data_IF_907883300782
#
_entry.id   IF_907883300782
#
_cell.length_a   1.000
_cell.length_b   1.000
_cell.length_c   1.000
_cell.angle_alpha   90.00
_cell.angle_beta   90.00
_cell.angle_gamma   90.00
#
_symmetry.space_group_name_H-M   'P 1'
#
loop_
_entity.id
_entity.type
_entity.pdbx_description
1 polymer ?
#
# COMPACT_ATOMS: atom_id res chain seq x y z
N UNK A 1 -0.10 70.35 18.67
CA UNK A 1 0.28 71.81 17.91
C UNK A 1 0.39 71.18 15.94
N UNK A 2 -0.64 71.87 15.70
CA UNK A 2 -1.22 71.87 14.36
C UNK A 2 -1.00 70.98 13.58
N UNK A 3 -2.57 70.42 13.11
CA UNK A 3 -3.18 70.56 11.75
C UNK A 3 -2.38 71.07 10.50
N UNK A 4 -2.41 70.31 9.42
CA UNK A 4 -3.32 70.33 8.06
C UNK A 4 -3.51 69.50 7.26
N UNK A 5 -4.25 69.52 6.52
CA UNK A 5 -4.55 68.11 5.40
C UNK A 5 -4.35 69.08 3.90
N UNK A 6 -3.92 68.50 2.75
CA UNK A 6 -4.68 69.21 1.51
C UNK A 6 -5.21 67.72 0.84
N UNK A 7 -6.32 68.55 0.33
CA UNK A 7 -7.46 68.06 -0.51
C UNK A 7 -6.98 67.84 -1.94
N UNK A 8 -8.01 66.97 -2.48
CA UNK A 8 -8.39 66.49 -3.86
C UNK A 8 -7.97 67.34 -5.31
N UNK A 9 -8.08 66.99 -6.01
CA UNK A 9 -8.65 67.24 -7.44
C UNK A 9 -8.23 65.90 -8.89
N UNK A 10 -9.61 65.93 -8.80
CA UNK A 10 -10.43 65.17 -10.17
C UNK A 10 -10.16 65.44 -11.26
N UNK A 11 -9.67 64.75 -11.89
CA UNK A 11 -9.95 64.87 -13.65
C UNK A 11 -10.21 63.78 -14.54
N UNK A 12 -11.86 63.90 -14.85
CA UNK A 12 -12.12 63.16 -15.70
C UNK A 12 -11.69 63.47 -17.36
N UNK A 13 -11.46 62.55 -18.31
CA UNK A 13 -11.18 62.83 -19.80
C UNK A 13 -12.06 61.59 -20.25
N UNK A 14 -13.11 61.80 -21.25
CA UNK A 14 -13.45 61.62 -22.50
C UNK A 14 -12.88 60.34 -23.08
N UNK A 15 -13.60 59.14 -23.45
CA UNK A 15 -14.17 58.51 -24.61
C UNK A 15 -14.01 58.94 -26.09
N UNK A 16 -13.00 57.93 -26.67
CA UNK A 16 -12.94 58.02 -28.08
C UNK A 16 -12.58 56.97 -28.76
N UNK A 17 -13.92 56.50 -29.28
CA UNK A 17 -14.95 55.99 -30.06
C UNK A 17 -13.35 55.52 -31.30
N UNK A 18 -12.86 54.69 -31.45
CA UNK A 18 -12.38 54.34 -32.88
C UNK A 18 -12.60 52.98 -33.45
N UNK A 19 -13.74 52.89 -34.05
CA UNK A 19 -13.76 51.89 -35.43
C UNK A 19 -12.66 51.36 -36.11
N UNK A 20 -11.82 50.03 -36.04
CA UNK A 20 -10.92 49.73 -37.07
C UNK A 20 -11.59 48.59 -37.40
N UNK A 21 -12.08 48.26 -39.01
CA UNK A 21 -12.03 46.93 -39.44
C UNK A 21 -10.80 45.99 -39.16
N UNK A 22 -11.83 44.56 -39.02
CA UNK A 22 -10.86 43.19 -38.56
C UNK A 22 -11.04 42.92 -40.25
N UNK A 23 -10.02 42.22 -40.84
CA UNK A 23 -9.80 41.23 -42.29
C UNK A 23 -10.71 39.82 -41.56
N UNK A 24 -11.41 39.52 -42.63
CA UNK A 24 -11.97 37.71 -42.20
C UNK A 24 -10.60 36.88 -42.11
N UNK A 25 -10.71 35.96 -41.31
CA UNK A 25 -9.65 34.37 -41.45
C UNK A 25 -8.89 34.49 -40.46
N UNK A 26 -8.91 34.54 -39.12
CA UNK A 26 -8.08 33.94 -38.20
C UNK A 26 -8.88 33.24 -36.73
N UNK A 27 -9.47 32.19 -36.87
CA UNK A 27 -10.01 31.53 -35.47
C UNK A 27 -8.69 31.54 -34.56
N UNK A 28 -9.51 32.03 -33.43
CA UNK A 28 -8.50 32.19 -32.26
C UNK A 28 -8.43 30.40 -32.24
N UNK A 29 -6.94 30.24 -32.33
CA UNK A 29 -6.80 28.79 -31.85
C UNK A 29 -7.00 29.09 -30.18
N UNK A 30 -7.79 28.32 -29.71
CA UNK A 30 -8.06 28.27 -27.98
C UNK A 30 -6.81 26.94 -27.92
N UNK A 31 -5.54 27.59 -27.45
CA UNK A 31 -4.64 27.02 -27.39
C UNK A 31 -4.58 26.70 -25.72
N UNK A 32 -5.99 26.49 -25.01
CA UNK A 32 -6.51 25.95 -23.83
C UNK A 32 -5.56 24.63 -23.93
N UNK A 33 -4.41 23.76 -23.77
CA UNK A 33 -4.21 22.51 -24.13
C UNK A 33 -5.01 21.57 -23.00
N UNK A 34 -5.48 20.77 -23.16
CA UNK A 34 -6.43 19.98 -22.83
C UNK A 34 -5.30 18.97 -22.94
N UNK A 35 -4.27 18.66 -22.40
CA UNK A 35 -3.44 17.32 -22.27
C UNK A 35 -4.31 16.87 -21.59
N UNK A 36 -5.48 15.81 -22.20
CA UNK A 36 -5.87 14.76 -22.40
C UNK A 36 -4.44 13.91 -22.76
N UNK A 37 -4.04 13.14 -21.53
CA UNK A 37 -2.95 11.94 -21.64
C UNK A 37 -3.24 11.15 -22.74
N UNK A 38 -2.17 11.21 -23.64
CA UNK A 38 -2.04 10.18 -25.13
C UNK A 38 -3.07 8.87 -24.42
N UNK A 39 -3.83 8.55 -25.10
CA UNK A 39 -4.78 6.99 -24.43
C UNK A 39 -4.08 5.70 -25.85
N UNK A 40 -3.59 4.96 -25.34
CA UNK A 40 -3.34 3.60 -25.91
C UNK A 40 -4.77 3.06 -26.61
N UNK A 41 -4.83 2.47 -27.64
CA UNK A 41 -6.08 1.80 -28.01
C UNK A 41 -5.71 0.29 -27.94
N UNK A 42 -4.32 0.00 -28.35
CA UNK A 42 -3.75 -1.55 -28.37
C UNK A 42 -2.41 -1.67 -27.48
N UNK A 43 -1.50 -3.06 -26.76
CA UNK A 43 -0.77 -3.28 -26.39
C UNK A 43 0.59 -2.60 -26.77
N UNK A 44 1.09 -1.89 -26.60
CA UNK A 44 2.43 -1.60 -26.26
C UNK A 44 3.38 -2.41 -27.71
N UNK A 45 3.91 -1.77 -28.69
CA UNK A 45 4.75 -2.82 -29.39
C UNK A 45 6.39 -2.08 -28.93
N UNK A 46 6.88 -3.33 -29.04
CA UNK A 46 8.35 -3.41 -29.36
C UNK A 46 9.24 -2.47 -30.17
N UNK A 47 8.24 -2.18 -31.39
CA UNK A 47 8.52 -1.01 -32.35
C UNK A 47 8.33 0.51 -31.79
N UNK A 48 7.30 0.63 -30.91
CA UNK A 48 6.69 2.14 -30.56
C UNK A 48 7.97 2.49 -29.52
N UNK A 49 8.27 1.21 -28.54
CA UNK A 49 9.66 1.81 -27.77
C UNK A 49 11.01 1.87 -28.06
N UNK A 50 11.10 1.23 -29.55
CA UNK A 50 12.04 1.51 -30.31
C UNK A 50 12.25 2.80 -31.00
N UNK A 51 11.36 3.80 -31.55
CA UNK A 51 10.60 4.53 -32.15
C UNK A 51 11.12 5.87 -31.34
N UNK A 52 11.34 5.63 -29.83
CA UNK A 52 11.77 6.38 -28.76
C UNK A 52 13.31 6.97 -29.04
N UNK A 53 14.24 6.21 -29.61
CA UNK A 53 15.60 5.78 -29.89
C UNK A 53 16.26 5.86 -28.41
N UNK A 54 17.36 6.06 -28.04
CA UNK A 54 18.56 5.70 -26.71
C UNK A 54 17.90 6.87 -25.75
N UNK A 55 16.71 5.86 -24.74
CA UNK A 55 16.14 6.74 -23.49
C UNK A 55 16.54 6.28 -22.36
N UNK A 56 16.80 7.27 -21.57
CA UNK A 56 16.69 6.48 -19.44
C UNK A 56 15.54 6.36 -19.71
N UNK A 57 14.85 5.76 -19.06
CA UNK A 57 13.18 5.55 -17.74
C UNK A 57 14.07 5.47 -16.48
N UNK A 58 13.62 6.40 -15.79
CA UNK A 58 13.79 7.18 -14.58
C UNK A 58 12.74 6.21 -13.74
N UNK A 59 12.76 5.01 -12.69
CA UNK A 59 11.91 4.40 -12.35
C UNK A 59 12.33 4.48 -10.54
N UNK A 60 11.27 4.90 -9.23
CA UNK A 60 11.45 5.03 -8.00
C UNK A 60 10.78 3.39 -7.54
N UNK A 61 11.58 3.15 -6.67
CA UNK A 61 10.40 1.96 -5.49
C UNK A 61 11.29 1.55 -4.26
N UNK A 62 10.06 1.29 -3.56
CA UNK A 62 10.26 0.71 -2.55
C UNK A 62 11.46 -0.32 -2.14
N UNK A 63 12.30 -0.67 -0.92
CA UNK A 63 13.18 -1.42 -1.02
C UNK A 63 13.00 -3.06 -0.86
N UNK A 64 11.96 -3.32 -0.62
CA UNK A 64 11.11 -4.72 -0.79
C UNK A 64 10.62 -5.22 -2.45
N UNK A 65 10.71 -4.19 -3.29
CA UNK A 65 11.59 -4.37 -4.78
C UNK A 65 12.25 -5.23 -5.30
N UNK A 66 13.03 -4.66 -4.68
CA UNK A 66 14.24 -4.68 -5.33
C UNK A 66 15.12 -5.92 -6.19
N UNK A 67 15.05 -7.19 -4.97
CA UNK A 67 14.95 -8.63 -5.65
C UNK A 67 14.76 -8.76 -6.56
N UNK A 68 13.08 -8.60 -6.86
CA UNK A 68 12.20 -8.24 -7.84
C UNK A 68 12.51 -7.86 -9.09
N UNK A 69 13.34 -6.16 -9.00
CA UNK A 69 13.46 -5.40 -10.13
C UNK A 69 14.68 -6.03 -10.40
N UNK A 70 16.02 -6.50 -9.59
CA UNK A 70 16.81 -6.97 -9.69
C UNK A 70 17.02 -7.90 -10.54
N UNK A 71 15.95 -8.87 -11.25
CA UNK A 71 15.81 -10.02 -11.58
C UNK A 71 15.12 -9.33 -13.03
N UNK A 72 13.91 -8.43 -13.30
CA UNK A 72 12.58 -8.32 -14.41
C UNK A 72 13.74 -6.92 -14.71
N UNK A 73 14.32 -6.28 -14.21
CA UNK A 73 14.93 -5.32 -14.87
C UNK A 73 16.15 -5.49 -16.21
N UNK A 74 16.84 -6.63 -16.25
CA UNK A 74 17.36 -6.89 -17.45
C UNK A 74 17.12 -7.94 -18.18
N UNK A 75 15.90 -8.60 -18.15
CA UNK A 75 14.82 -9.43 -18.99
C UNK A 75 14.48 -7.80 -19.85
N UNK A 76 14.29 -7.15 -19.21
CA UNK A 76 13.29 -5.92 -19.91
C UNK A 76 14.26 -5.05 -20.42
N UNK A 77 15.35 -4.74 -20.43
CA UNK A 77 16.52 -4.20 -21.24
C UNK A 77 16.64 -5.00 -22.26
N UNK A 78 16.93 -6.44 -22.21
CA UNK A 78 17.16 -6.96 -23.07
C UNK A 78 16.11 -7.07 -24.39
N UNK A 79 15.09 -7.13 -24.29
CA UNK A 79 13.89 -6.83 -24.90
C UNK A 79 13.98 -5.50 -25.22
N UNK A 80 14.25 -4.49 -24.35
CA UNK A 80 14.19 -3.05 -24.85
C UNK A 80 15.50 -2.45 -25.29
N UNK A 81 16.36 -3.07 -25.92
CA UNK A 81 17.74 -2.55 -25.47
C UNK A 81 18.12 -1.33 -25.80
N UNK A 82 17.27 -0.38 -26.50
CA UNK A 82 17.07 1.26 -26.63
C UNK A 82 16.97 1.66 -25.33
N UNK A 83 16.39 1.35 -24.17
CA UNK A 83 15.98 1.85 -22.51
C UNK A 83 16.86 1.10 -21.75
N UNK A 84 17.52 2.30 -21.41
CA UNK A 84 18.57 2.47 -20.32
C UNK A 84 17.37 2.74 -18.47
N UNK A 85 17.39 1.50 -17.93
CA UNK A 85 16.45 1.82 -16.84
C UNK A 85 17.03 2.27 -15.28
N UNK A 86 16.98 3.74 -14.96
CA UNK A 86 17.86 3.82 -13.77
C UNK A 86 17.02 3.64 -12.64
N UNK A 87 17.15 3.24 -11.78
CA UNK A 87 16.58 2.42 -10.41
C UNK A 87 16.95 3.17 -9.39
N UNK A 88 15.60 3.98 -8.56
CA UNK A 88 15.99 5.13 -7.59
C UNK A 88 15.40 4.05 -6.20
N UNK A 89 16.35 3.36 -5.30
CA UNK A 89 15.61 2.38 -4.46
C UNK A 89 15.22 3.11 -3.15
N UNK A 90 14.24 3.66 -2.31
CA UNK A 90 14.05 4.05 -1.16
C UNK A 90 13.28 3.10 0.35
N UNK A 91 13.70 3.29 1.18
CA UNK A 91 13.26 3.02 2.65
C UNK A 91 11.38 3.20 2.52
N UNK A 92 10.78 2.73 2.81
CA UNK A 92 9.12 2.58 2.58
C UNK A 92 8.57 4.24 3.10
N UNK A 93 9.37 4.52 4.26
CA UNK A 93 9.33 6.14 5.22
C UNK A 93 9.88 7.39 4.45
N UNK A 94 10.82 6.91 3.71
CA UNK A 94 11.85 7.59 2.36
C UNK A 94 10.68 7.91 1.27
N UNK A 95 9.95 6.81 0.64
CA UNK A 95 9.09 7.02 -0.32
C UNK A 95 7.65 7.69 -0.04
N UNK A 96 7.02 7.31 0.45
CA UNK A 96 5.80 8.23 1.35
C UNK A 96 6.02 9.53 1.71
N UNK A 97 6.79 9.70 1.68
CA UNK A 97 7.47 11.66 2.78
C UNK A 97 7.68 11.90 0.96
N UNK A 98 8.58 11.47 0.26
CA UNK A 98 9.46 12.22 -0.70
C UNK A 98 8.61 11.85 -2.33
N UNK A 99 7.63 10.97 -2.37
CA UNK A 99 7.23 10.60 -4.24
C UNK A 99 6.47 11.86 -4.45
N UNK A 100 5.58 12.75 -3.81
CA UNK A 100 4.40 13.36 -4.06
C UNK A 100 5.75 14.54 -4.29
N UNK A 101 6.46 14.90 -4.18
CA UNK A 101 6.93 16.38 -4.24
C UNK A 101 8.51 15.55 -5.23
N UNK A 102 8.71 14.66 -5.57
CA UNK A 102 9.89 14.30 -6.60
C UNK A 102 8.28 13.80 -7.65
N UNK A 103 7.38 13.78 -7.90
CA UNK A 103 6.56 13.54 -9.00
C UNK A 103 5.97 15.30 -9.56
N UNK A 104 6.04 15.86 -8.73
CA UNK A 104 5.73 17.59 -8.76
C UNK A 104 7.02 18.20 -8.85
N UNK A 105 8.47 17.89 -9.32
CA UNK A 105 9.51 18.17 -9.74
C UNK A 105 9.69 18.73 -11.05
N UNK A 106 10.42 19.82 -11.46
CA UNK A 106 11.14 19.74 -12.85
C UNK A 106 11.32 18.66 -13.79
N UNK A 107 11.88 17.33 -12.19
CA UNK A 107 12.33 16.49 -13.28
C UNK A 107 11.84 15.22 -12.76
N UNK A 108 10.50 15.11 -12.89
CA UNK A 108 9.95 13.90 -11.84
C UNK A 108 10.58 12.22 -12.54
N UNK A 109 10.37 11.24 -11.99
CA UNK A 109 10.76 10.01 -11.91
C UNK A 109 9.48 9.73 -13.32
N UNK A 110 10.20 9.28 -14.19
CA UNK A 110 9.02 8.54 -15.58
C UNK A 110 7.80 7.43 -14.85
N UNK A 111 8.12 6.42 -14.19
CA UNK A 111 7.36 5.36 -13.28
C UNK A 111 8.31 5.70 -11.62
N UNK A 112 7.00 5.33 -10.99
CA UNK A 112 7.05 5.28 -9.35
C UNK A 112 6.34 4.56 -8.20
N UNK A 113 6.62 4.11 -7.47
CA UNK A 113 5.00 3.38 -6.39
C UNK A 113 4.89 4.66 -5.59
N UNK A 114 3.78 4.28 -5.25
CA UNK A 114 2.89 5.13 -4.39
C UNK A 114 2.91 4.55 -3.33
N UNK A 115 1.89 5.02 -2.05
CA UNK A 115 1.14 4.23 -1.47
C UNK A 115 -0.45 4.39 -1.64
N UNK A 116 -0.98 3.51 -1.22
CA UNK A 116 -2.51 3.34 -1.13
C UNK A 116 -3.07 4.81 -0.29
N UNK A 117 -3.99 5.21 -0.63
CA UNK A 117 -5.17 6.04 0.39
C UNK A 117 -5.14 7.30 0.15
N UNK A 118 -5.18 7.80 1.21
CA UNK A 118 -5.42 9.69 1.08
C UNK A 118 -3.90 10.18 1.25
N UNK A 119 -2.81 9.59 1.82
CA UNK A 119 -1.90 10.13 2.20
C UNK A 119 -0.58 10.72 0.86
N UNK A 120 -0.77 9.63 0.06
CA UNK A 120 0.12 9.81 -1.32
C UNK A 120 -0.46 9.80 -2.22
N UNK A 121 -1.49 8.47 -3.02
CA UNK A 121 -2.31 8.71 -3.91
C UNK A 121 -3.34 9.58 -4.30
N UNK A 122 -3.91 10.01 -3.42
CA UNK A 122 -4.74 10.99 -3.07
C UNK A 122 -4.31 12.28 -3.54
N UNK A 123 -3.69 12.46 -2.83
CA UNK A 123 -2.40 13.73 -2.89
C UNK A 123 -1.42 13.75 -4.76
N UNK A 124 -1.15 12.37 -5.44
CA UNK A 124 -0.65 12.20 -6.69
C UNK A 124 -2.08 12.88 -7.37
N UNK A 125 -3.06 12.33 -7.26
CA UNK A 125 -4.22 12.43 -8.35
C UNK A 125 -4.78 13.66 -8.03
N UNK A 126 -4.95 14.69 -6.93
CA UNK A 126 -5.27 15.87 -6.76
C UNK A 126 -4.80 16.69 -7.59
N UNK A 127 -3.11 16.61 -7.43
CA UNK A 127 -2.37 17.22 -8.36
C UNK A 127 -2.01 16.71 -9.53
N UNK A 128 -2.46 16.42 -10.44
CA UNK A 128 -2.61 16.06 -11.60
C UNK A 128 -0.96 15.21 -12.12
N UNK A 129 -0.28 14.59 -11.25
CA UNK A 129 0.97 14.20 -11.28
C UNK A 129 1.14 13.18 -11.89
N UNK A 130 0.34 11.86 -11.65
CA UNK A 130 -0.18 10.44 -12.34
C UNK A 130 -0.84 10.70 -13.55
N UNK A 131 -0.78 10.04 -14.62
CA UNK A 131 -1.51 9.42 -15.61
C UNK A 131 -2.49 8.52 -15.00
N UNK A 132 -4.05 8.73 -15.53
CA UNK A 132 -4.64 7.52 -15.65
C UNK A 132 -4.43 6.51 -16.55
N UNK A 133 -4.81 5.34 -16.09
CA UNK A 133 -4.24 4.18 -16.45
C UNK A 133 -5.78 2.88 -17.06
N UNK A 134 -6.80 3.59 -17.03
CA UNK A 134 -8.11 2.71 -17.37
C UNK A 134 -7.74 2.57 -19.42
N UNK A 135 -6.95 2.86 -20.03
CA UNK A 135 -6.56 2.63 -21.25
C UNK A 135 -5.73 1.41 -21.18
N UNK A 136 -4.96 1.28 -20.48
CA UNK A 136 -3.39 0.38 -19.80
C UNK A 136 -4.42 -0.84 -19.67
N UNK A 137 -5.01 -0.39 -18.43
CA UNK A 137 -6.09 -1.73 -18.01
C UNK A 137 -7.24 -2.34 -18.91
N UNK A 138 -7.77 -1.84 -19.38
CA UNK A 138 -8.71 -1.80 -20.92
C UNK A 138 -7.46 -3.15 -21.30
N UNK A 139 -7.03 -2.32 -21.97
CA UNK A 139 -5.88 -3.23 -23.47
C UNK A 139 -4.82 -4.36 -22.76
N UNK A 140 -4.66 -4.39 -21.65
CA UNK A 140 -4.06 -5.55 -21.07
C UNK A 140 -4.76 -6.17 -19.90
N UNK A 141 -6.48 -6.26 -20.09
CA UNK A 141 -6.92 -6.94 -19.87
C UNK A 141 -7.27 -7.41 -18.18
N UNK A 142 -6.66 -6.05 -17.28
CA UNK A 142 -6.31 -6.26 -15.81
C UNK A 142 -7.63 -6.44 -14.80
N UNK A 143 -8.64 -6.00 -15.13
CA UNK A 143 -10.06 -6.68 -14.74
C UNK A 143 -10.47 -8.35 -14.53
N UNK A 144 -10.13 -8.55 -15.61
CA UNK A 144 -9.95 -10.42 -15.77
C UNK A 144 -8.61 -10.65 -15.22
N UNK A 145 -7.39 -10.17 -15.45
CA UNK A 145 -6.13 -10.86 -14.70
C UNK A 145 -5.88 -10.41 -13.38
N UNK A 146 -6.16 -9.08 -12.98
CA UNK A 146 -6.15 -8.68 -11.39
C UNK A 146 -7.71 -8.99 -10.84
N UNK A 147 -8.51 -8.98 -11.01
CA UNK A 147 -10.16 -8.76 -10.49
C UNK A 147 -10.14 -7.08 -10.05
N UNK A 148 -11.61 -6.90 -10.29
CA UNK A 148 -12.05 -4.95 -9.76
C UNK A 148 -11.95 -5.24 -8.23
N UNK A 149 -12.10 -5.85 -7.35
CA UNK A 149 -11.50 -6.27 -6.65
C UNK A 149 -10.45 -5.70 -5.68
N UNK A 150 -9.89 -6.02 -6.42
CA UNK A 150 -8.41 -6.23 -6.14
C UNK A 150 -7.72 -4.35 -6.43
N UNK A 151 -8.19 -4.33 -7.90
CA UNK A 151 -7.79 -2.79 -8.57
C UNK A 151 -8.88 -1.85 -8.00
N UNK A 152 -9.94 -2.10 -6.80
CA UNK A 152 -10.53 -1.15 -6.10
C UNK A 152 -9.30 0.46 -5.63
N UNK A 153 -8.48 -0.22 -4.68
CA UNK A 153 -7.47 0.44 -3.82
C UNK A 153 -6.89 1.43 -5.12
N UNK A 154 -6.94 1.20 -6.18
CA UNK A 154 -6.26 1.80 -7.44
C UNK A 154 -6.92 2.85 -7.87
N UNK A 155 -7.78 3.13 -7.54
CA UNK A 155 -9.21 3.83 -8.39
C UNK A 155 -9.25 5.34 -7.65
N UNK A 156 -9.39 6.32 -8.06
CA UNK A 156 -10.01 7.42 -7.57
C UNK A 156 -11.25 7.93 -8.65
N UNK A 157 -11.75 9.04 -7.78
CA UNK A 157 -12.36 9.88 -8.86
C UNK A 157 -11.35 10.83 -9.24
N UNK A 158 -11.98 11.65 -10.35
CA UNK A 158 -11.07 12.71 -11.15
C UNK A 158 -10.97 14.00 -10.00
N UNK A 159 -11.42 14.01 -9.50
CA UNK A 159 -10.86 15.19 -7.87
C UNK A 159 -9.79 14.57 -7.03
N UNK A 160 -9.57 13.49 -6.99
CA UNK A 160 -8.91 12.77 -6.20
C UNK A 160 -9.40 12.72 -4.64
N UNK A 161 -10.50 12.67 -4.46
CA UNK A 161 -11.19 12.89 -3.25
C UNK A 161 -12.37 11.57 -2.80
N UNK A 162 -12.85 10.81 -3.82
CA UNK A 162 -13.12 9.67 -3.55
C UNK A 162 -12.33 8.33 -3.71
N UNK A 163 -11.69 7.46 -2.73
CA UNK A 163 -10.95 6.52 -2.72
C UNK A 163 -12.08 5.26 -3.46
N UNK A 164 -10.92 4.23 -4.23
CA UNK A 164 -11.59 3.06 -4.49
C UNK A 164 -12.93 3.44 -5.37
N UNK A 165 -13.24 4.44 -6.11
CA UNK A 165 -14.31 5.03 -7.14
C UNK A 165 -13.42 5.58 -8.11
N UNK A 166 -13.99 5.75 -9.42
CA UNK A 166 -13.55 6.40 -10.46
C UNK A 166 -12.59 5.26 -11.20
N UNK A 167 -11.53 6.29 -11.89
CA UNK A 167 -10.41 5.97 -12.56
C UNK A 167 -9.51 5.01 -12.25
N UNK A 168 -8.84 4.40 -12.33
CA UNK A 168 -7.59 3.84 -12.05
C UNK A 168 -6.15 4.45 -12.27
N UNK A 169 -5.51 4.58 -11.16
CA UNK A 169 -4.43 5.53 -11.47
C UNK A 169 -2.95 4.58 -11.37
N UNK A 170 -2.92 3.11 -11.02
CA UNK A 170 -2.01 2.32 -10.77
C UNK A 170 -2.12 0.90 -11.33
N UNK A 171 -1.34 0.53 -11.48
CA UNK A 171 -1.18 -1.41 -10.72
C UNK A 171 0.19 -1.84 -9.85
N UNK A 172 -0.40 -3.41 -9.59
CA UNK A 172 0.62 -3.68 -8.84
C UNK A 172 0.42 -5.17 -9.32
N UNK A 173 1.64 -6.03 -9.36
CA UNK A 173 1.81 -7.06 -10.15
C UNK A 173 1.25 -8.05 -8.85
N UNK A 174 1.81 -7.81 -7.75
CA UNK A 174 1.75 -8.18 -6.21
C UNK A 174 0.62 -8.38 -5.78
N UNK A 175 0.47 -9.37 -4.75
CA UNK A 175 -1.17 -9.52 -3.64
C UNK A 175 0.02 -9.20 -2.41
N UNK A 176 -0.09 -8.12 -1.49
CA UNK A 176 0.35 -8.61 -0.21
C UNK A 176 -0.84 -9.00 1.13
N UNK A 177 -0.81 -9.66 1.90
CA UNK A 177 -1.61 -10.33 3.18
C UNK A 177 -0.61 -10.16 4.42
N UNK A 178 -1.15 -9.68 5.44
CA UNK A 178 -0.44 -9.75 6.41
C UNK A 178 -0.86 -10.94 7.37
N UNK A 179 -0.18 -11.62 7.59
CA UNK A 179 -0.59 -13.32 8.03
C UNK A 179 0.55 -13.65 9.70
N UNK A 180 0.34 -14.30 9.55
CA UNK A 180 1.50 -15.17 11.13
C UNK A 180 1.90 -16.02 10.50
N UNK A 181 3.55 -15.43 10.49
CA UNK A 181 4.58 -16.63 10.95
C UNK A 181 4.45 -17.23 11.96
N UNK A 182 5.05 -18.63 11.68
CA UNK A 182 5.03 -19.63 13.16
C UNK A 182 6.39 -20.68 12.63
N UNK A 183 7.19 -21.13 14.37
CA UNK A 183 8.17 -21.61 14.10
C UNK A 183 7.99 -22.96 14.68
N UNK A 184 7.66 -23.94 13.75
CA UNK A 184 7.17 -24.99 14.55
C UNK A 184 8.27 -26.05 15.49
N UNK A 185 9.41 -26.11 15.54
CA UNK A 185 10.42 -26.05 16.59
C UNK A 185 10.38 -25.41 17.85
N UNK A 186 9.76 -24.09 17.85
CA UNK A 186 8.98 -23.60 19.27
C UNK A 186 7.98 -24.13 19.49
N UNK A 187 7.46 -24.12 18.36
CA UNK A 187 5.84 -24.87 19.25
C UNK A 187 6.09 -26.06 19.48
N UNK A 188 6.42 -27.38 19.41
CA UNK A 188 6.94 -28.38 19.53
C UNK A 188 7.54 -28.44 21.01
N UNK A 189 8.44 -27.59 20.86
CA UNK A 189 9.02 -27.37 22.87
C UNK A 189 8.02 -26.98 23.65
N UNK A 190 6.88 -26.20 23.12
CA UNK A 190 5.90 -25.67 23.71
C UNK A 190 4.91 -26.96 24.06
N UNK A 191 4.81 -27.72 23.35
CA UNK A 191 3.71 -28.62 22.79
C UNK A 191 2.66 -28.23 22.89
N UNK A 192 2.17 -27.40 21.69
CA UNK A 192 1.67 -26.87 21.09
C UNK A 192 1.44 -27.27 19.19
N UNK A 193 0.46 -27.64 18.79
CA UNK A 193 0.24 -27.70 17.31
C UNK A 193 -0.03 -26.32 16.94
N UNK A 194 0.01 -25.92 15.82
CA UNK A 194 -0.39 -24.78 15.17
C UNK A 194 -2.03 -24.21 14.84
N UNK A 195 -2.13 -23.06 15.26
CA UNK A 195 -3.26 -22.81 15.76
C UNK A 195 -4.26 -22.64 14.37
N UNK A 196 -5.67 -23.23 14.19
CA UNK A 196 -6.60 -22.60 13.61
C UNK A 196 -7.73 -22.12 13.70
N UNK A 197 -7.96 -21.95 14.81
CA UNK A 197 -8.74 -20.77 15.23
C UNK A 197 -7.89 -19.81 16.41
N UNK A 198 -8.89 -18.53 16.31
CA UNK A 198 -8.20 -17.10 17.12
C UNK A 198 -7.67 -17.82 18.56
N UNK A 199 -9.29 -18.49 18.83
CA UNK A 199 -8.93 -19.02 20.52
C UNK A 199 -7.62 -20.00 20.74
N UNK A 200 -7.17 -20.96 19.52
CA UNK A 200 -5.92 -21.74 20.35
C UNK A 200 -4.87 -20.82 20.17
N UNK A 201 -4.24 -20.16 18.96
CA UNK A 201 -3.89 -18.96 19.31
C UNK A 201 -3.46 -18.23 20.53
N UNK A 202 -4.40 -18.18 20.53
CA UNK A 202 -4.38 -17.15 22.02
C UNK A 202 -4.04 -18.44 23.12
N UNK A 203 -4.05 -19.35 23.32
CA UNK A 203 -4.36 -20.31 23.98
C UNK A 203 -2.80 -20.55 23.58
N UNK A 204 -2.41 -21.35 22.58
CA UNK A 204 -1.21 -21.14 22.47
C UNK A 204 0.11 -19.92 22.31
N UNK A 205 -0.02 -18.86 22.44
CA UNK A 205 0.57 -17.52 22.85
C UNK A 205 0.87 -17.94 24.44
N UNK A 206 -0.43 -17.96 25.19
CA UNK A 206 -0.13 -19.05 26.66
C UNK A 206 0.82 -19.59 27.23
N UNK A 207 0.96 -21.19 26.77
CA UNK A 207 1.66 -22.08 26.43
C UNK A 207 2.76 -21.84 26.43
N UNK A 208 3.40 -20.89 24.95
CA UNK A 208 4.77 -20.81 24.54
C UNK A 208 5.27 -19.82 25.82
N UNK A 209 4.72 -19.00 26.40
CA UNK A 209 4.97 -18.10 27.61
C UNK A 209 5.29 -19.02 28.72
N UNK A 210 4.36 -19.95 29.12
CA UNK A 210 4.57 -20.61 30.20
C UNK A 210 5.91 -21.86 30.15
N UNK A 211 6.48 -21.93 28.68
CA UNK A 211 7.39 -22.83 28.29
C UNK A 211 8.66 -22.03 28.52
N UNK A 212 8.34 -20.86 28.78
CA UNK A 212 9.68 -19.93 29.00
C UNK A 212 10.21 -19.71 27.36
N UNK A 213 9.59 -19.74 26.28
CA UNK A 213 9.89 -19.47 25.01
C UNK A 213 9.09 -17.62 24.92
N UNK A 214 9.54 -16.98 23.43
CA UNK A 214 8.61 -15.67 23.57
C UNK A 214 7.96 -16.14 22.51
N UNK A 215 6.49 -15.55 22.66
CA UNK A 215 5.56 -15.78 21.99
C UNK A 215 5.56 -15.13 20.92
N UNK A 216 5.46 -13.78 20.53
CA UNK A 216 5.22 -13.41 19.37
C UNK A 216 6.81 -12.04 19.28
N UNK A 217 7.35 -12.17 18.08
CA UNK A 217 8.72 -11.61 17.75
C UNK A 217 7.75 -9.69 17.45
N UNK A 218 8.32 -8.99 18.09
CA UNK A 218 7.74 -7.73 17.10
C UNK A 218 9.03 -6.76 17.50
N UNK A 219 9.02 -6.07 16.05
CA UNK A 219 9.89 -4.83 16.32
C UNK A 219 8.86 -3.47 15.95
N UNK A 220 8.53 -2.75 16.56
CA UNK A 220 7.90 -1.55 16.66
C UNK A 220 8.79 -0.44 16.39
N UNK A 221 9.84 -0.10 16.08
CA UNK A 221 10.58 1.17 16.22
C UNK A 221 9.91 2.10 15.09
N UNK A 222 9.72 1.75 13.86
CA UNK A 222 8.65 3.06 12.86
C UNK A 222 7.19 3.01 12.95
N UNK A 223 6.94 1.93 14.37
CA UNK A 223 5.19 2.26 14.80
C UNK A 223 4.41 1.60 14.09
N UNK A 224 4.61 1.17 12.60
CA UNK A 224 3.59 0.40 11.59
C UNK A 224 3.40 -0.62 11.99
N UNK A 225 4.61 -1.56 12.43
CA UNK A 225 4.38 -3.29 12.27
C UNK A 225 3.14 -3.44 14.01
N UNK A 226 2.74 -2.56 14.46
CA UNK A 226 1.40 -2.61 15.50
C UNK A 226 0.47 -2.65 15.31
N UNK A 227 0.34 -1.91 13.55
CA UNK A 227 -0.75 -1.92 13.03
C UNK A 227 -1.17 -3.12 12.05
N UNK A 228 -0.29 -3.87 11.85
CA UNK A 228 -0.37 -5.09 11.16
C UNK A 228 -1.04 -5.92 12.12
N UNK A 229 0.13 -6.32 13.47
CA UNK A 229 -0.67 -7.17 14.61
C UNK A 229 -1.95 -6.82 14.80
N UNK A 230 -2.73 -5.38 15.03
CA UNK A 230 -3.72 -4.72 14.93
C UNK A 230 -5.15 -5.18 14.29
N UNK A 231 -4.48 -4.98 12.92
CA UNK A 231 -5.08 -5.64 11.70
C UNK A 231 -5.88 -6.98 12.13
N UNK A 232 -4.53 -7.81 12.51
CA UNK A 232 -4.70 -9.13 12.23
C UNK A 232 -5.74 -9.29 13.26
N UNK A 233 -5.56 -9.19 14.32
CA UNK A 233 -6.53 -9.32 15.80
C UNK A 233 -7.84 -8.65 15.46
N UNK A 234 -7.85 -7.40 14.75
CA UNK A 234 -8.90 -7.27 14.10
C UNK A 234 -10.35 -8.04 13.23
N UNK A 235 -9.14 -9.08 12.44
CA UNK A 235 -10.18 -9.93 10.94
C UNK A 235 -10.63 -10.88 12.21
N UNK A 236 -10.41 -10.89 13.51
CA UNK A 236 -10.86 -11.94 14.17
C UNK A 236 -12.42 -11.64 14.68
N UNK A 237 -12.89 -10.06 14.88
CA UNK A 237 -13.63 -9.34 15.40
C UNK A 237 -14.73 -8.59 14.35
N UNK A 238 -13.90 -8.16 13.83
CA UNK A 238 -14.60 -7.05 12.46
C UNK A 238 -14.89 -8.23 11.03
N UNK A 239 -15.81 -7.32 10.87
CA UNK A 239 -16.33 -8.34 8.85
C UNK A 239 -15.22 -6.80 7.83
N UNK A 240 -15.18 -7.81 7.03
CA UNK A 240 -14.27 -7.06 6.10
C UNK A 240 -14.56 -5.64 5.36
N UNK A 241 -15.63 -5.87 4.46
CA UNK A 241 -16.82 -4.77 4.56
C UNK A 241 -16.96 -3.51 5.39
N UNK A 242 -16.82 -3.87 6.35
CA UNK A 242 -17.30 -2.54 7.87
C UNK A 242 -15.92 -1.82 7.70
N UNK A 243 -14.92 -2.58 7.42
CA UNK A 243 -13.73 -1.80 7.26
C UNK A 243 -12.98 -1.20 6.07
N UNK A 244 -13.61 -1.72 5.26
CA UNK A 244 -13.32 -1.15 4.27
C UNK A 244 -14.48 0.08 3.59
N UNK A 245 -15.44 0.18 3.87
CA UNK A 245 -15.96 0.99 3.92
C UNK A 245 -16.03 2.02 4.87
N UNK A 246 -14.99 1.93 5.62
CA UNK A 246 -14.60 2.71 6.84
C UNK A 246 -13.50 3.72 5.96
N UNK A 247 -12.54 2.87 5.53
CA UNK A 247 -11.13 3.43 5.08
C UNK A 247 -11.66 3.60 3.34
N UNK A 248 -12.44 3.63 2.80
CA UNK A 248 -13.13 3.96 1.65
C UNK A 248 -13.56 5.47 2.07
N UNK A 249 -13.79 5.86 3.35
CA UNK A 249 -15.22 7.09 3.31
C UNK A 249 -16.09 6.99 3.36
N UNK A 250 -16.97 5.72 3.02
CA UNK A 250 -18.60 5.58 3.34
C UNK A 250 -18.99 6.67 4.09
N UNK A 251 -20.18 7.31 3.67
CA UNK A 251 -21.28 7.46 4.96
C UNK A 251 -21.89 6.83 5.42
N UNK A 252 -21.20 7.04 6.98
CA UNK A 252 -22.30 6.16 8.08
C UNK A 252 -21.60 5.29 8.38
N UNK A 253 -20.60 4.83 8.06
CA UNK A 253 -18.84 4.27 8.38
C UNK A 253 -18.79 4.77 9.85
N UNK A 254 -17.91 3.90 10.57
CA UNK A 254 -17.62 4.07 11.62
C UNK A 254 -16.61 3.53 12.03
N UNK A 255 -15.33 3.67 12.79
CA UNK A 255 -14.10 2.75 13.79
C UNK A 255 -14.82 2.96 15.28
N UNK A 256 -15.85 3.47 15.37
CA UNK A 256 -15.91 3.03 16.58
C UNK A 256 -17.29 2.27 16.80
N UNK A 257 -16.67 0.74 17.11
CA UNK A 257 -17.61 -0.03 16.65
C UNK A 257 -16.74 -0.86 18.01
N UNK A 258 -17.97 -2.14 17.95
CA UNK A 258 -17.52 -3.34 19.23
C UNK A 258 -16.19 -4.31 19.31
N UNK A 259 -16.16 -4.56 17.80
CA UNK A 259 -15.17 -5.42 17.40
C UNK A 259 -14.05 -4.73 17.43
N UNK A 260 -13.77 -3.23 17.20
CA UNK A 260 -12.25 -2.58 16.81
C UNK A 260 -12.40 -2.33 18.82
N UNK A 261 -13.02 -2.21 19.63
CA UNK A 261 -12.88 -1.82 20.97
C UNK A 261 -12.49 -3.66 21.34
N UNK A 262 -12.91 -4.26 21.29
CA UNK A 262 -12.39 -5.96 21.36
C UNK A 262 -10.97 -6.03 20.47
N UNK A 263 -10.87 -5.93 19.58
CA UNK A 263 -9.22 -5.91 19.14
C UNK A 263 -8.24 -4.90 19.48
N UNK A 264 -8.59 -3.55 20.44
CA UNK A 264 -7.68 -2.89 21.14
C UNK A 264 -7.96 -3.54 22.47
N UNK A 265 -8.67 -3.72 22.65
CA UNK A 265 -8.26 -5.08 24.56
C UNK A 265 -7.53 -6.04 24.04
N UNK A 266 -7.85 -6.81 23.58
CA UNK A 266 -6.89 -8.06 22.88
C UNK A 266 -5.58 -7.44 22.92
N UNK A 267 -5.16 -6.62 22.27
CA UNK A 267 -3.97 -6.42 21.82
C UNK A 267 -3.20 -6.00 23.31
N UNK A 268 -4.07 -4.92 23.48
CA UNK A 268 -3.52 -4.73 25.20
C UNK A 268 -3.04 -5.69 26.42
N UNK A 269 -4.15 -6.58 25.94
CA UNK A 269 -4.00 -7.74 27.29
C UNK A 269 -2.78 -8.66 26.89
N UNK A 270 -2.68 -9.17 25.19
CA UNK A 270 -1.07 -9.39 24.70
C UNK A 270 0.04 -8.54 25.50
N UNK A 271 -0.15 -7.42 25.10
CA UNK A 271 0.94 -6.60 25.92
C UNK A 271 0.95 -6.89 27.53
N UNK A 272 0.14 -6.93 28.41
CA UNK A 272 -0.01 -6.86 29.67
C UNK A 272 0.23 -8.56 30.06
N UNK A 273 0.07 -9.18 29.22
CA UNK A 273 0.72 -10.94 29.33
C UNK A 273 1.96 -10.83 29.05
N UNK A 274 2.73 -9.97 28.29
CA UNK A 274 4.45 -10.04 27.65
C UNK A 274 4.25 -10.73 26.84
N UNK A 275 3.45 -10.76 25.87
CA UNK A 275 3.84 -11.69 24.85
C UNK A 275 4.68 -10.95 23.90
N UNK A 276 4.69 -10.36 23.19
CA UNK A 276 5.81 -9.38 22.88
C UNK A 276 7.23 -9.18 23.30
N UNK A 277 7.23 -9.68 24.67
CA UNK A 277 8.76 -9.69 25.27
C UNK A 277 9.17 -8.22 25.60
N UNK A 278 10.28 -7.84 25.40
CA UNK A 278 10.30 -6.51 26.05
C UNK A 278 11.36 -5.93 25.36
N UNK A 279 11.41 -4.43 24.93
CA UNK A 279 12.04 -3.43 23.65
C UNK A 279 11.47 -3.19 23.04
N UNK A 280 10.70 -4.06 22.49
CA UNK A 280 10.15 -3.95 20.85
C UNK A 280 9.87 -2.51 20.50
N UNK A 281 9.59 -1.85 20.92
CA UNK A 281 9.90 -0.26 20.25
C UNK A 281 10.82 0.31 20.15
N UNK A 282 12.39 -0.29 20.44
CA UNK A 282 13.41 0.02 20.10
C UNK A 282 13.66 -1.13 19.24
N UNK A 283 13.34 -2.03 18.62
CA UNK A 283 13.61 -3.07 17.40
C UNK A 283 13.00 -2.69 16.30
N UNK A 284 13.98 -2.30 15.41
CA UNK A 284 12.61 -2.27 13.84
C UNK A 284 12.08 -3.49 13.07
N UNK A 285 11.32 -3.42 12.09
CA UNK A 285 10.82 -4.48 11.50
C UNK A 285 11.41 -5.13 10.91
N UNK A 286 12.60 -4.83 10.10
CA UNK A 286 13.92 -5.99 9.30
C UNK A 286 14.31 -6.83 9.97
N UNK A 287 14.80 -5.94 11.18
CA UNK A 287 15.64 -6.75 12.41
C UNK A 287 14.18 -7.89 13.26
N UNK A 288 13.13 -7.47 13.29
CA UNK A 288 12.44 -8.34 14.12
C UNK A 288 12.52 -9.75 13.42
N UNK A 289 12.03 -9.63 11.77
CA UNK A 289 12.04 -10.50 10.93
C UNK A 289 13.40 -11.73 10.73
N UNK A 290 13.94 -10.57 11.17
CA UNK A 290 15.36 -11.05 10.97
C UNK A 290 15.90 -12.40 11.77
N UNK A 291 15.85 -11.81 13.34
CA UNK A 291 15.90 -12.59 14.69
C UNK A 291 14.64 -13.51 14.37
N UNK A 292 13.70 -13.59 14.16
CA UNK A 292 12.68 -14.44 14.02
C UNK A 292 12.78 -15.72 12.87
N UNK A 293 13.47 -15.45 11.81
CA UNK A 293 14.28 -16.40 11.00
C UNK A 293 15.49 -17.03 11.31
N UNK A 294 16.29 -16.51 12.63
CA UNK A 294 17.40 -16.96 13.29
C UNK A 294 16.46 -18.59 14.54
N UNK A 295 15.35 -18.41 14.40
CA UNK A 295 15.11 -19.03 15.40
C UNK A 295 14.60 -18.74 16.56
N UNK A 296 14.40 -16.97 16.87
CA UNK A 296 13.42 -16.12 18.21
C UNK A 296 12.40 -16.14 18.14
N UNK A 297 11.44 -16.96 19.16
CA UNK A 297 9.89 -16.85 19.36
C UNK A 297 8.96 -17.84 18.94
N UNK A 298 7.73 -18.20 18.50
CA UNK A 298 6.93 -18.91 18.24
C UNK A 298 6.57 -18.48 17.28
N UNK A 299 5.90 -17.17 17.06
CA UNK A 299 4.86 -16.15 15.94
C UNK A 299 5.50 -14.86 15.60
N UNK A 300 5.50 -14.65 14.42
CA UNK A 300 5.94 -12.98 13.83
C UNK A 300 4.70 -12.88 12.90
N UNK A 301 3.69 -11.79 13.73
CA UNK A 301 2.74 -11.12 12.99
C UNK A 301 3.03 -10.16 12.36
N UNK A 302 3.38 -10.10 10.66
CA UNK A 302 3.72 -9.79 9.84
C UNK A 302 3.09 -9.89 8.20
N UNK A 303 3.42 -8.52 7.68
CA UNK A 303 3.63 -9.11 5.78
C UNK A 303 4.32 -10.21 5.45
N UNK A 304 3.43 -10.95 4.42
CA UNK A 304 3.80 -12.02 3.70
C UNK A 304 5.19 -11.61 2.75
N UNK A 305 5.69 -10.28 2.61
CA UNK A 305 7.24 -9.60 1.76
C UNK A 305 8.05 -10.03 3.05
N UNK A 306 7.56 -10.30 4.34
CA UNK A 306 9.39 -10.50 4.75
C UNK A 306 9.46 -12.61 4.94
N UNK A 307 9.06 -12.94 4.32
CA UNK A 307 8.75 -14.32 3.50
C UNK A 307 10.15 -15.11 3.41
N UNK A 308 11.01 -14.20 1.95
CA UNK A 308 12.60 -13.98 2.03
C UNK A 308 13.64 -13.97 3.24
N UNK A 309 13.16 -12.79 4.27
CA UNK A 309 14.24 -13.09 5.24
C UNK A 309 14.25 -13.55 6.17
N UNK A 310 12.73 -14.42 6.71
CA UNK A 310 12.45 -15.32 7.20
C UNK A 310 12.93 -16.42 6.84
N UNK A 311 13.34 -17.27 5.49
CA UNK A 311 13.91 -18.00 4.90
C UNK A 311 15.45 -17.82 4.70
N UNK A 312 16.32 -16.48 4.63
CA UNK A 312 17.24 -16.55 4.54
C UNK A 312 18.06 -16.98 6.03
N UNK A 313 17.22 -16.13 6.90
CA UNK A 313 17.71 -16.45 8.81
C UNK A 313 18.08 -18.49 9.07
N UNK A 314 17.49 -19.28 8.15
CA UNK A 314 17.79 -20.39 7.82
C UNK A 314 17.75 -21.04 9.54
N UNK A 315 17.37 -21.02 10.06
CA UNK A 315 17.85 -21.73 11.51
C UNK A 315 16.52 -21.96 12.60
N UNK A 316 15.33 -22.75 11.45
CA UNK A 316 14.54 -23.00 11.96
C UNK A 316 12.84 -24.10 11.32
N UNK A 317 12.30 -24.62 11.52
CA UNK A 317 10.93 -25.04 10.67
C UNK A 317 9.46 -23.95 10.79
N UNK A 318 9.62 -22.98 9.70
CA UNK A 318 8.77 -21.97 9.31
C UNK A 318 7.73 -22.74 8.69
N UNK A 319 6.54 -21.65 8.92
CA UNK A 319 5.76 -21.85 8.16
C UNK A 319 5.10 -20.30 8.12
N UNK A 320 3.76 -20.26 7.24
CA UNK A 320 3.06 -19.18 7.02
C UNK A 320 1.61 -19.49 7.22
N UNK A 321 0.87 -18.95 7.84
CA UNK A 321 -0.51 -18.98 8.07
C UNK A 321 -1.66 -17.52 7.55
N UNK A 322 -3.06 -17.53 7.24
CA UNK A 322 -3.53 -16.28 7.25
C UNK A 322 -3.95 -16.32 8.37
N UNK A 323 -4.20 -15.01 9.92
CA UNK A 323 -4.63 -14.83 10.67
C UNK A 323 -5.71 -16.36 11.25
N UNK A 324 -5.52 -16.83 11.85
CA UNK A 324 -6.60 -17.45 12.26
C UNK A 324 -8.25 -16.64 12.38
N UNK A 325 -9.42 -17.76 11.76
CA UNK A 325 -10.90 -17.12 11.82
C UNK A 325 -10.93 -16.79 13.40
N UNK A 326 -11.76 -16.21 13.22
CA UNK A 326 -12.60 -15.60 15.06
C UNK A 326 -13.81 -16.39 14.66
N UNK A 327 -14.65 -15.97 15.72
CA UNK A 327 -16.10 -16.85 16.07
C UNK A 327 -16.75 -17.17 14.81
N UNK A 328 -16.49 -16.37 13.80
CA UNK A 328 -17.63 -16.52 12.18
C UNK A 328 -17.12 -17.90 11.54
N UNK A 329 -15.43 -18.28 11.92
CA UNK A 329 -15.02 -19.15 11.34
C UNK A 329 -14.46 -18.99 10.12
N UNK A 330 -14.87 -17.68 9.17
CA UNK A 330 -13.77 -16.73 7.96
C UNK A 330 -12.51 -16.53 8.38
N UNK A 331 -11.83 -16.36 7.63
CA UNK A 331 -10.73 -15.91 7.52
C UNK A 331 -10.35 -14.39 7.22
N UNK A 332 -9.80 -13.38 7.79
CA UNK A 332 -10.00 -11.65 7.72
C UNK A 332 -8.59 -11.09 8.12
N UNK A 333 -7.69 -10.50 7.26
CA UNK A 333 -6.72 -9.79 7.70
C UNK A 333 -6.64 -8.25 7.05
N UNK A 334 -5.81 -7.72 6.89
CA UNK A 334 -5.10 -6.46 6.57
C UNK A 334 -4.38 -6.72 4.84
N UNK A 335 -4.96 -6.64 4.05
CA UNK A 335 -4.02 -7.15 2.76
C UNK A 335 -5.09 -6.48 1.21
N UNK A 336 -4.05 -6.50 0.23
CA UNK A 336 -4.09 -5.55 -1.12
C UNK A 336 -3.32 -6.19 -2.10
N UNK A 337 -3.46 -5.79 -3.09
CA UNK A 337 -2.18 -5.05 -3.80
C UNK A 337 -0.80 -4.49 -3.42
N UNK A 338 0.06 -4.54 -3.57
CA UNK A 338 1.78 -4.46 -2.87
C UNK A 338 1.76 -2.68 -3.23
N UNK A 339 2.62 -2.12 -3.57
CA UNK A 339 2.85 -0.73 -3.63
C UNK A 339 2.40 -0.42 -5.18
N UNK A 340 1.51 0.52 -5.00
CA UNK A 340 1.01 0.77 -6.43
C UNK A 340 2.06 1.59 -7.48
N UNK A 341 2.18 0.92 -8.81
CA UNK A 341 2.72 1.25 -9.95
C UNK A 341 2.11 2.93 -10.92
N UNK A 342 2.36 3.66 -10.53
CA UNK A 342 2.25 4.83 -11.13
C UNK A 342 2.75 5.51 -12.50
N UNK A 343 2.73 5.74 -13.17
CA UNK A 343 3.21 6.56 -14.59
C UNK A 343 2.64 8.01 -14.28
N UNK A 344 4.29 9.06 -14.35
CA UNK A 344 4.27 10.40 -14.75
C UNK A 344 2.84 10.92 -15.31
N UNK A 345 2.58 11.94 -15.14
CA UNK A 345 1.70 12.93 -16.27
C UNK A 345 2.61 13.29 -17.10
N UNK A 346 3.92 13.71 -16.80
CA UNK A 346 4.83 14.41 -17.57
C UNK A 346 5.94 13.50 -18.43
N UNK A 347 6.13 12.11 -18.39
CA UNK A 347 6.85 11.25 -18.44
C UNK A 347 6.80 11.59 -20.47
N UNK A 348 7.84 12.19 -20.97
CA UNK A 348 8.47 11.76 -22.50
C UNK A 348 8.66 10.49 -23.02
N UNK A 349 8.86 9.38 -21.89
CA UNK A 349 9.31 8.28 -22.61
C UNK A 349 7.88 7.13 -22.11
N UNK A 350 6.74 8.05 -22.64
CA UNK A 350 5.34 6.59 -22.53
C UNK A 350 5.18 5.63 -22.24
N UNK A 351 5.57 5.04 -23.82
CA UNK A 351 5.61 3.90 -24.41
C UNK A 351 6.64 2.76 -23.55
N UNK A 352 7.78 3.42 -23.15
CA UNK A 352 8.70 2.54 -22.30
C UNK A 352 8.07 2.77 -20.81
N UNK A 353 7.57 4.01 -20.41
CA UNK A 353 6.72 3.48 -18.94
C UNK A 353 5.60 2.44 -18.65
N UNK A 354 4.60 2.95 -20.30
CA UNK A 354 3.78 1.72 -20.16
C UNK A 354 3.93 0.82 -20.33
N UNK A 355 4.91 0.47 -21.21
CA UNK A 355 5.71 -1.46 -21.43
C UNK A 355 6.52 -2.03 -20.17
N UNK A 356 7.13 -0.81 -19.21
CA UNK A 356 7.47 -1.79 -18.00
C UNK A 356 6.48 -1.60 -17.42
N UNK A 357 5.23 -0.96 -17.20
CA UNK A 357 4.60 -1.55 -15.80
C UNK A 357 3.87 -2.29 -16.17
N UNK A 358 3.25 -2.40 -18.01
CA UNK A 358 2.89 -4.01 -18.46
C UNK A 358 3.36 -4.65 -18.73
N UNK A 359 4.64 -5.16 -18.23
CA UNK A 359 4.88 -6.08 -18.44
C UNK A 359 5.42 -7.15 -17.23
N UNK A 360 5.90 -6.15 -16.09
CA UNK A 360 5.36 -6.24 -14.75
C UNK A 360 4.10 -7.04 -14.18
N UNK A 361 3.65 -6.98 -14.68
CA UNK A 361 2.08 -7.74 -14.81
C UNK A 361 1.82 -8.69 -15.62
N UNK A 362 2.97 -8.78 -16.60
CA UNK A 362 2.70 -10.24 -17.74
C UNK A 362 2.60 -11.93 -17.25
N UNK A 363 1.51 -12.55 -17.19
CA UNK A 363 1.49 -13.93 -16.86
C UNK A 363 3.35 -14.77 -16.97
N UNK A 364 4.01 -14.52 -17.96
CA UNK A 364 5.56 -14.70 -17.83
C UNK A 364 6.45 -14.05 -16.46
N UNK A 365 6.13 -13.26 -16.09
CA UNK A 365 6.55 -12.66 -14.73
C UNK A 365 5.63 -13.24 -13.47
N UNK A 366 4.99 -13.81 -13.53
CA UNK A 366 4.59 -14.32 -12.22
C UNK A 366 5.62 -15.77 -11.62
N UNK A 367 6.15 -16.08 -12.29
CA UNK A 367 7.23 -17.09 -11.88
C UNK A 367 8.08 -16.68 -11.52
N UNK A 368 8.92 -15.75 -11.56
CA UNK A 368 9.75 -14.43 -11.30
C UNK A 368 9.75 -14.39 -9.48
N UNK A 369 7.82 -13.88 -9.72
CA UNK A 369 7.45 -13.09 -8.48
C UNK A 369 7.71 -14.65 -7.16
N UNK A 370 7.53 -15.73 -7.56
CA UNK A 370 7.58 -17.30 -6.84
C UNK A 370 8.77 -17.77 -6.67
N UNK A 371 9.65 -17.53 -7.81
CA UNK A 371 11.38 -17.67 -7.35
C UNK A 371 11.85 -16.90 -6.02
N UNK A 372 11.04 -15.35 -5.70
CA UNK A 372 11.53 -13.90 -4.94
C UNK A 372 10.69 -14.47 -3.28
N UNK A 373 9.92 -15.53 -3.71
CA UNK A 373 8.70 -15.54 -2.60
C UNK A 373 7.82 -14.52 -2.89
N UNK A 374 7.55 -14.08 -3.39
CA UNK A 374 6.18 -13.16 -3.75
C UNK A 374 4.43 -13.60 -4.11
N UNK A 375 3.59 -13.56 -3.66
CA UNK A 375 2.45 -13.69 -4.02
C UNK A 375 1.84 -13.06 -5.62
N UNK A 376 2.30 -13.22 -6.92
CA UNK A 376 1.62 -12.85 -8.56
C UNK A 376 0.04 -12.99 -7.87
N UNK A 377 -0.14 -11.42 -8.64
CA UNK A 377 -1.43 -11.62 -8.62
C UNK A 377 -2.79 -12.40 -10.08
N UNK A 378 -1.59 -12.40 -11.09
CA UNK A 378 -1.85 -13.36 -11.94
C UNK A 378 -1.30 -14.91 -11.33
N UNK A 379 -2.37 -15.54 -11.66
CA UNK A 379 -1.74 -17.14 -10.91
C UNK A 379 -2.72 -17.59 -9.95
N UNK A 380 -3.47 -18.35 -10.74
CA UNK A 380 -4.39 -18.98 -9.45
C UNK A 380 -3.45 -20.27 -9.75
N UNK A 381 -2.80 -20.62 -10.59
CA UNK A 381 -2.06 -21.28 -11.11
C UNK A 381 -0.71 -21.74 -11.04
N UNK A 382 -0.22 -21.20 -10.08
CA UNK A 382 1.46 -20.82 -9.99
C UNK A 382 1.69 -22.29 -9.02
N UNK A 383 2.87 -23.04 -9.41
CA UNK A 383 3.48 -23.90 -8.57
C UNK A 383 4.49 -23.34 -7.98
N UNK A 384 3.44 -24.11 -6.64
CA UNK A 384 4.63 -23.56 -5.03
C UNK A 384 6.08 -24.37 -5.11
N UNK A 385 7.33 -23.69 -5.25
CA UNK A 385 8.58 -23.92 -5.29
C UNK A 385 9.15 -24.37 -4.26
N UNK A 386 8.45 -24.37 -2.66
CA UNK A 386 8.78 -24.96 -1.62
C UNK A 386 7.97 -24.67 -0.35
N UNK A 387 7.95 -25.44 0.78
CA UNK A 387 7.12 -25.54 1.50
C UNK A 387 6.45 -24.26 2.28
N UNK A 388 7.20 -23.17 2.27
CA UNK A 388 6.89 -21.46 2.40
C UNK A 388 6.19 -21.42 1.54
N UNK A 389 6.57 -21.23 -0.06
CA UNK A 389 5.53 -20.53 -1.21
C UNK A 389 3.84 -21.22 -1.22
N UNK A 390 4.10 -22.82 -0.92
CA UNK A 390 2.38 -23.39 -0.38
C UNK A 390 1.86 -22.62 0.52
N UNK A 391 2.75 -22.34 1.79
CA UNK A 391 1.79 -21.89 3.12
C UNK A 391 1.65 -20.56 2.35
N UNK A 392 2.62 -19.44 2.05
CA UNK A 392 1.56 -18.42 1.55
C UNK A 392 0.61 -18.25 0.04
N UNK A 393 0.80 -19.22 -0.90
CA UNK A 393 -0.95 -19.20 -2.06
C UNK A 393 -1.62 -19.85 -1.21
N UNK A 394 -1.83 -20.97 -0.07
CA UNK A 394 -3.05 -21.18 0.67
C UNK A 394 -3.66 -20.43 1.76
N UNK A 395 -2.31 -19.15 2.06
CA UNK A 395 -3.25 -18.17 3.17
C UNK A 395 -3.48 -17.40 2.14
N UNK A 396 -3.14 -17.01 1.27
CA UNK A 396 -4.04 -16.01 0.19
C UNK A 396 -5.55 -16.52 0.01
N UNK A 397 -5.50 -17.59 -0.69
CA UNK A 397 -6.41 -18.56 -1.16
C UNK A 397 -7.73 -18.50 0.03
N UNK A 398 -7.22 -18.39 1.19
CA UNK A 398 -8.36 -18.52 2.13
C UNK A 398 -8.78 -17.24 2.08
N UNK A 399 -8.13 -16.36 2.33
CA UNK A 399 -8.59 -14.90 2.37
C UNK A 399 -9.50 -14.77 1.09
N UNK A 400 -9.19 -14.80 -0.01
CA UNK A 400 -9.78 -14.43 -1.00
C UNK A 400 -11.33 -15.63 -1.35
N UNK A 401 -11.35 -16.35 -0.76
CA UNK A 401 -11.74 -17.38 -0.50
C UNK A 401 -13.72 -16.85 0.29
N UNK A 402 -12.96 -16.30 1.29
CA UNK A 402 -13.74 -15.81 2.27
C UNK A 402 -14.18 -14.22 2.02
N UNK A 403 -13.77 -13.54 0.82
CA UNK A 403 -13.68 -12.35 0.64
C UNK A 403 -13.19 -11.41 2.10
N UNK A 404 -12.51 -11.90 2.77
CA UNK A 404 -11.67 -11.65 3.93
C UNK A 404 -10.51 -10.30 3.77
N UNK A 405 -9.97 -9.83 2.56
CA UNK A 405 -8.85 -8.82 2.80
C UNK A 405 -9.60 -7.38 2.83
N UNK A 406 -8.80 -7.12 4.02
CA UNK A 406 -9.06 -5.59 4.74
C UNK A 406 -8.38 -4.30 4.36
N UNK A 407 -8.51 -3.48 4.02
CA UNK A 407 -7.84 -2.41 4.00
C UNK A 407 -7.34 -2.18 4.74
N UNK A 408 -5.84 -1.32 4.44
CA UNK A 408 -5.05 -0.57 5.38
C UNK A 408 -5.47 -0.04 5.77
N UNK A 409 -5.29 0.73 7.22
CA UNK A 409 -6.63 1.36 8.28
C UNK A 409 -5.94 2.62 8.01
N UNK A 410 -4.82 3.12 7.88
CA UNK A 410 -3.94 4.40 7.52
C UNK A 410 -4.24 4.86 6.03
N UNK A 411 -4.71 4.17 5.35
CA UNK A 411 -5.29 4.98 4.11
C UNK A 411 -6.56 5.67 3.79
N UNK A 412 -7.20 5.70 5.47
CA UNK A 412 -8.36 6.11 5.17
C UNK A 412 -8.40 7.63 5.87
N UNK A 413 -7.04 8.59 6.00
CA UNK A 413 -6.74 10.00 6.27
C UNK A 413 -5.55 10.27 6.06
N UNK A 414 -4.87 11.26 5.50
CA UNK A 414 -3.70 11.95 5.33
C UNK A 414 -2.65 11.86 6.51
N UNK A 415 -3.76 11.62 7.66
CA UNK A 415 -3.10 11.96 8.91
C UNK A 415 -3.23 10.58 9.70
N UNK A 416 -3.92 9.31 9.25
CA UNK A 416 -4.05 8.55 9.82
C UNK A 416 -2.93 7.45 10.55
N UNK A 417 -2.02 7.59 9.53
CA UNK A 417 -1.17 6.57 10.43
C UNK A 417 0.10 6.86 10.94
N UNK A 418 0.06 8.24 11.11
CA UNK A 418 0.61 8.51 12.79
C UNK A 418 -0.62 8.62 13.62
N UNK A 419 -1.50 8.67 13.91
CA UNK A 419 -2.58 8.30 14.11
C UNK A 419 -3.07 7.18 15.36
N UNK A 420 -3.00 6.29 14.17
CA UNK A 420 -2.52 4.73 14.57
C UNK A 420 -1.60 4.50 15.20
N UNK A 421 -0.35 4.97 14.91
CA UNK A 421 0.78 4.53 15.11
C UNK A 421 1.35 4.79 16.76
N UNK A 422 1.05 6.01 16.79
CA UNK A 422 1.13 6.96 18.09
C UNK A 422 -0.12 5.82 19.52
N UNK A 423 -1.48 6.01 18.40
CA UNK A 423 -2.11 5.41 19.08
C UNK A 423 -2.22 4.38 20.28
N UNK A 424 -1.56 2.78 19.41
CA UNK A 424 -1.14 1.86 19.68
C UNK A 424 -0.21 1.61 20.34
N UNK A 425 0.73 2.63 20.16
CA UNK A 425 2.45 2.64 21.14
C UNK A 425 1.86 3.28 22.47
N UNK A 426 0.41 3.90 22.66
CA UNK A 426 0.37 4.31 23.72
C UNK A 426 -0.64 3.33 24.51
N UNK A 427 -1.46 2.49 23.51
CA UNK A 427 -2.46 1.81 23.98
C UNK A 427 -1.51 0.22 24.75
N UNK A 428 -0.96 0.40 23.81
CA UNK A 428 0.62 -1.24 24.29
C UNK A 428 1.43 -0.61 26.00
N UNK A 429 0.84 0.68 25.66
CA UNK A 429 1.87 1.35 27.04
C UNK A 429 1.08 1.48 28.20
N UNK A 430 0.10 1.20 28.47
CA UNK A 430 -1.13 1.60 29.10
C UNK A 430 -1.19 3.34 29.00
N UNK A 431 -0.83 3.75 28.37
CA UNK A 431 -1.04 5.07 28.68
C UNK A 431 -2.52 5.74 28.08
N UNK A 432 -3.51 4.80 27.35
CA UNK A 432 -5.26 5.04 27.02
C UNK A 432 -5.37 3.68 27.10
N UNK A 433 -6.80 3.63 27.36
CA UNK A 433 -7.67 2.05 27.01
C UNK A 433 -7.97 2.23 25.72
N UNK A 434 -8.43 0.54 25.47
CA UNK A 434 -9.11 1.09 24.22
C UNK A 434 -10.25 1.51 23.47
N UNK A 435 -11.24 1.92 24.95
CA UNK A 435 -12.08 3.07 23.91
C UNK A 435 -11.62 4.82 23.93
N UNK A 436 -10.76 5.12 24.69
CA UNK A 436 -10.05 6.22 24.25
C UNK A 436 -8.87 6.41 22.99
N UNK A 437 -8.24 4.76 22.64
CA UNK A 437 -7.63 4.65 21.32
C UNK A 437 -8.60 4.98 20.51
N UNK A 438 -9.79 3.81 20.14
CA UNK A 438 -10.89 3.72 18.98
C UNK A 438 -11.69 5.24 19.11
N UNK A 439 -12.07 5.87 20.24
CA UNK A 439 -12.78 7.11 19.85
C UNK A 439 -11.55 8.45 19.32
N UNK A 440 -10.17 8.41 19.49
CA UNK A 440 -8.84 9.20 19.06
C UNK A 440 -8.71 8.48 17.30
N UNK A 441 -8.86 7.31 16.74
CA UNK A 441 -9.15 7.18 15.58
C UNK A 441 -10.14 7.63 15.02
N UNK A 442 -11.17 7.25 15.57
CA UNK A 442 -12.57 7.43 14.90
C UNK A 442 -12.85 9.68 14.94
N UNK A 443 -11.94 9.94 15.67
CA UNK A 443 -12.29 11.97 15.76
C UNK A 443 -11.08 12.25 14.68
N UNK A 444 -10.21 11.82 14.11
CA UNK A 444 -9.32 11.67 13.01
C UNK A 444 -10.38 11.60 11.94
N UNK A 445 -10.56 10.46 11.47
CA UNK A 445 -11.52 10.40 10.32
C UNK A 445 -12.63 11.29 10.26
N UNK A 446 -13.81 11.49 11.61
CA UNK A 446 -14.51 12.73 10.92
C UNK A 446 -13.93 13.87 10.53
N UNK A 447 -12.54 14.65 11.54
CA UNK A 447 -12.24 15.78 10.96
C UNK A 447 -11.98 15.82 9.66
N UNK A 448 -11.12 14.85 8.95
CA UNK A 448 -11.27 14.57 8.07
C UNK A 448 -12.39 14.74 7.10
N UNK A 449 -12.76 13.85 7.19
CA UNK A 449 -14.44 13.79 6.31
C UNK A 449 -15.59 14.91 6.43
N UNK A 450 -15.22 15.58 7.64
CA UNK A 450 -16.16 17.06 7.44
C UNK A 450 -15.39 18.32 6.67
N UNK A 451 -14.31 18.01 6.73
CA UNK A 451 -13.38 18.66 5.64
C UNK A 451 -13.17 18.86 4.03
N UNK A 452 -13.92 17.46 3.52
CA UNK A 452 -14.13 17.16 2.01
C UNK A 452 -15.33 17.63 1.68
#
# INVERSE_FOLDING_TARGET
>A
MTRRPITLAFAATSLVLAAACSPPGSSPSDDGGDQSAERISSPVTDEEVEELGDVTLDVWAEAGEEQTLDQFIPEFEKRHPNVDVKLTVKSIDDLITTVVNAMASDSPPDVAQGNQGYAVDGALVQADLIRPLDDVAEVYDWSETIGDHLLGPMRWDDEGKQFRQGTIYAGSPVANNVGVFYNRDVLDKAGVEVPTTFAELEEALGAVKQAGELPIVLGNAEKWPALHVFGAIQGAYAKPDEVNDWVSGVEGATFATDANRAAAETLAEWEDNGYFGRAYNGIGADDAAARFGQGEGAFHIAGDWYAPAVIEGGQGDFGFMAPPAGESGEYASTGSLSFPWHISSRTDVLPAAIAFVAEMHAPENSELLVDVNRIPVLGAEVEAQDDMSADLIDANKALMEDDGQMDYLDWSTPTMYDTLGTGLQRLMADRVDAAEFVDTVQQDWEDFQAGR
#
